data_IF_481616079582
#
_entry.id   IF_481616079582
#
_cell.length_a   1.000
_cell.length_b   1.000
_cell.length_c   1.000
_cell.angle_alpha   90.00
_cell.angle_beta   90.00
_cell.angle_gamma   90.00
#
_symmetry.space_group_name_H-M   'P 1'
#
loop_
_entity.id
_entity.type
_entity.pdbx_description
1 polymer ?
#
# COMPACT_ATOMS: atom_id res chain seq x y z
N UNK A 1 -15.40 13.26 8.00
CA UNK A 1 -14.43 12.53 7.40
C UNK A 1 -14.86 11.44 7.20
N UNK A 2 -13.69 11.29 6.00
CA UNK A 2 -14.33 9.68 5.49
C UNK A 2 -13.66 8.59 6.50
N UNK A 3 -14.55 7.55 6.63
CA UNK A 3 -14.59 6.54 7.74
C UNK A 3 -13.47 5.43 6.53
N UNK A 4 -12.52 5.32 6.51
CA UNK A 4 -11.58 4.46 6.14
C UNK A 4 -11.47 2.69 6.64
N UNK A 5 -11.53 2.83 7.78
CA UNK A 5 -11.55 1.34 8.75
C UNK A 5 -12.35 0.06 7.91
N UNK A 6 -13.55 0.35 7.19
CA UNK A 6 -14.58 -0.56 7.18
C UNK A 6 -13.36 -1.32 5.25
N UNK A 7 -12.91 -0.07 4.87
CA UNK A 7 -12.96 -0.12 3.39
C UNK A 7 -11.06 -0.44 3.21
N UNK A 8 -10.33 -0.46 4.30
CA UNK A 8 -9.03 -0.76 4.32
C UNK A 8 -9.28 -2.28 4.64
N UNK A 9 -10.32 -2.85 5.92
CA UNK A 9 -9.99 -3.99 5.93
C UNK A 9 -10.53 -4.43 4.93
N UNK A 10 -11.87 -4.15 4.11
CA UNK A 10 -12.32 -5.30 3.20
C UNK A 10 -10.98 -5.22 2.13
N UNK A 11 -10.41 -3.61 1.71
CA UNK A 11 -9.37 -3.77 0.72
C UNK A 11 -8.00 -5.01 0.70
N UNK A 12 -7.64 -5.06 2.18
CA UNK A 12 -6.79 -6.01 2.95
C UNK A 12 -7.12 -7.60 2.41
N UNK A 13 -8.15 -7.46 3.43
CA UNK A 13 -8.86 -8.93 3.46
C UNK A 13 -8.99 -9.28 2.19
N UNK A 14 -9.43 -8.49 0.69
CA UNK A 14 -9.43 -8.96 -0.75
C UNK A 14 -8.15 -9.26 -1.31
N UNK A 15 -7.39 -8.71 -1.22
CA UNK A 15 -5.98 -9.07 -1.28
C UNK A 15 -5.73 -10.02 -0.89
N UNK A 16 -5.41 -10.24 0.50
CA UNK A 16 -4.98 -11.47 0.84
C UNK A 16 -5.75 -12.88 0.57
N UNK A 17 -7.10 -12.58 -0.39
CA UNK A 17 -7.61 -13.74 -0.72
C UNK A 17 -7.54 -14.25 -2.10
N UNK A 18 -6.93 -13.18 -2.55
CA UNK A 18 -6.29 -13.24 -4.40
C UNK A 18 -4.78 -13.24 -4.48
N UNK A 19 -3.94 -13.77 -3.39
CA UNK A 19 -2.70 -13.98 -3.37
C UNK A 19 -2.10 -12.29 -3.10
N UNK A 20 -2.26 -11.34 -3.01
CA UNK A 20 -1.48 -10.21 -3.68
C UNK A 20 -0.48 -9.76 -1.76
N UNK A 21 -1.33 -9.79 -0.74
CA UNK A 21 -0.42 -9.57 0.10
C UNK A 21 -1.32 -11.23 1.59
N UNK A 22 -0.51 -10.86 2.41
CA UNK A 22 -0.23 -12.23 3.58
C UNK A 22 -1.01 -11.28 5.06
N UNK A 23 -1.70 -12.46 5.47
CA UNK A 23 -1.94 -12.26 6.83
C UNK A 23 -0.20 -12.31 8.21
N UNK A 24 -0.67 -11.94 8.93
CA UNK A 24 -1.13 -11.16 9.40
C UNK A 24 -1.02 -9.81 8.82
N UNK A 25 -1.75 -9.02 8.82
CA UNK A 25 -1.86 -6.84 8.14
C UNK A 25 -0.87 -6.61 9.20
N UNK A 26 -0.26 -5.45 8.63
CA UNK A 26 0.79 -4.63 9.54
C UNK A 26 0.08 -3.82 9.90
N UNK A 27 0.22 -2.51 10.42
CA UNK A 27 -0.39 -1.63 11.08
C UNK A 27 -0.36 -1.09 10.33
N UNK A 28 -1.88 -0.15 9.81
CA UNK A 28 -2.06 1.10 9.01
C UNK A 28 -2.20 1.78 9.77
N UNK A 29 -1.51 3.19 10.01
CA UNK A 29 -1.41 4.71 10.12
C UNK A 29 -2.12 5.56 9.26
N UNK A 30 -2.97 6.17 9.40
CA UNK A 30 -4.03 7.27 8.23
C UNK A 30 -3.32 8.63 9.04
N UNK A 31 -2.37 9.50 8.78
CA UNK A 31 -1.79 10.51 8.74
C UNK A 31 -2.29 11.70 8.06
N UNK A 32 -3.33 12.81 9.06
CA UNK A 32 -4.26 13.38 8.42
C UNK A 32 -3.46 14.99 8.48
N UNK A 33 -1.74 15.29 8.84
CA UNK A 33 -1.41 16.18 8.61
C UNK A 33 -0.92 16.87 7.38
N UNK A 34 -1.37 18.47 7.25
CA UNK A 34 -1.28 19.22 6.42
C UNK A 34 0.34 18.90 5.73
N UNK A 35 0.62 18.75 4.19
CA UNK A 35 1.83 19.29 3.76
C UNK A 35 1.92 19.95 2.94
N UNK A 36 3.33 20.91 2.67
CA UNK A 36 3.70 21.89 2.52
C UNK A 36 4.96 21.33 0.99
N UNK A 37 5.20 22.15 0.18
CA UNK A 37 6.22 22.00 -0.67
C UNK A 37 5.95 21.01 -2.30
N UNK A 38 6.61 20.78 -2.74
CA UNK A 38 6.51 20.42 -4.56
C UNK A 38 6.08 18.35 -4.24
N UNK A 39 7.31 17.96 -3.11
CA UNK A 39 7.14 16.66 -2.80
C UNK A 39 5.89 16.27 -2.09
N UNK A 40 4.54 16.01 -2.77
CA UNK A 40 3.85 15.34 -1.49
C UNK A 40 3.66 14.00 -1.43
N UNK A 41 3.88 13.66 -0.27
CA UNK A 41 3.94 12.32 0.08
C UNK A 41 2.48 11.58 0.04
N UNK A 42 2.54 10.13 -0.41
CA UNK A 42 1.52 9.66 -0.74
C UNK A 42 0.97 8.10 0.32
N UNK A 43 2.51 7.69 1.00
CA UNK A 43 2.42 6.98 1.49
C UNK A 43 4.15 6.32 1.93
N UNK A 44 3.80 5.11 3.04
CA UNK A 44 4.93 4.22 2.62
C UNK A 44 4.83 3.40 3.52
N UNK A 45 5.64 2.25 2.99
CA UNK A 45 5.92 0.73 4.12
C UNK A 45 7.40 0.73 4.96
N UNK A 46 7.14 0.81 5.96
CA UNK A 46 8.06 0.85 6.68
C UNK A 46 8.65 -0.66 7.23
N UNK A 47 10.00 -1.57 6.48
CA UNK A 47 10.02 -2.47 6.66
C UNK A 47 10.88 -2.67 8.85
N UNK A 48 11.04 -1.50 8.73
CA UNK A 48 11.57 -1.92 10.39
C UNK A 48 10.38 -1.92 11.42
N UNK A 49 9.69 -1.12 11.56
CA UNK A 49 8.19 -1.11 11.98
C UNK A 49 7.14 -2.11 11.81
N UNK A 50 7.06 -2.65 10.73
CA UNK A 50 6.18 -3.37 10.13
C UNK A 50 5.03 -2.15 10.36
N UNK A 51 5.26 -1.24 9.73
CA UNK A 51 3.52 -0.49 9.76
C UNK A 51 4.04 -0.02 8.19
N UNK A 52 2.60 0.37 8.09
CA UNK A 52 2.24 1.13 7.18
C UNK A 52 1.71 2.63 6.84
N UNK A 53 2.00 3.82 6.77
CA UNK A 53 1.49 5.16 6.71
C UNK A 53 1.03 5.67 5.56
N UNK A 54 -0.17 6.22 5.69
CA UNK A 54 -1.02 6.00 4.76
C UNK A 54 -1.23 7.68 4.86
N UNK A 55 -0.78 8.99 3.47
CA UNK A 55 -1.41 10.74 3.94
C UNK A 55 -2.68 10.70 3.38
N UNK A 56 -3.35 11.13 4.18
CA UNK A 56 -5.04 11.24 3.74
C UNK A 56 -5.18 12.45 3.30
N UNK A 57 -4.32 13.61 4.07
CA UNK A 57 -4.99 15.09 3.92
C UNK A 57 -4.73 15.72 2.62
N UNK A 58 -5.89 16.03 2.00
CA UNK A 58 -6.05 16.86 1.01
C UNK A 58 -6.22 16.16 -0.04
N UNK A 59 -6.51 14.35 -0.27
CA UNK A 59 -6.56 13.24 -1.20
C UNK A 59 -8.08 12.62 -1.28
N UNK A 60 -8.20 12.31 -2.03
CA UNK A 60 -9.60 11.59 -2.43
C UNK A 60 -9.43 9.90 -2.14
N UNK A 61 -10.34 9.14 -1.16
CA UNK A 61 -10.17 8.03 -0.42
C UNK A 61 -10.27 6.57 -1.37
N UNK A 62 -10.02 7.35 -2.40
CA UNK A 62 -9.83 6.18 -4.14
C UNK A 62 -8.38 6.31 -4.09
N UNK A 63 -7.72 7.26 -3.69
CA UNK A 63 -6.07 7.43 -4.26
C UNK A 63 -5.97 6.99 -3.01
N UNK A 64 -5.84 7.49 -1.35
CA UNK A 64 -5.51 6.78 -0.27
C UNK A 64 -5.59 5.31 -0.64
N UNK A 65 -6.56 4.69 -0.65
CA UNK A 65 -6.69 3.16 -1.01
C UNK A 65 -6.24 2.47 -1.68
N UNK A 66 -5.55 3.42 -3.10
CA UNK A 66 -5.04 2.90 -4.05
C UNK A 66 -3.61 2.65 -3.92
N UNK A 67 -2.76 3.85 -3.06
CA UNK A 67 -1.89 3.69 -2.13
C UNK A 67 -1.61 2.50 -1.08
N UNK A 68 -2.56 2.23 -0.62
CA UNK A 68 -2.90 1.43 0.60
C UNK A 68 -2.57 -0.31 -0.32
N UNK A 69 -2.47 -0.62 -1.23
CA UNK A 69 -2.85 -1.87 -1.99
C UNK A 69 -1.37 -1.40 -2.56
N UNK A 70 -0.74 -0.81 -2.87
CA UNK A 70 0.42 -0.52 -3.39
C UNK A 70 2.19 -1.02 -2.14
N UNK A 71 1.16 -1.02 -0.79
CA UNK A 71 1.91 -0.93 0.26
C UNK A 71 1.47 -2.40 0.71
N UNK A 72 0.79 -2.48 0.80
CA UNK A 72 0.18 -4.19 0.64
C UNK A 72 1.30 -5.26 0.08
N UNK A 73 1.39 -4.96 -1.08
CA UNK A 73 2.32 -5.57 -2.36
C UNK A 73 3.54 -5.51 -1.27
N UNK A 74 3.92 -4.37 -0.99
CA UNK A 74 5.66 -4.84 -0.10
C UNK A 74 5.40 -5.30 1.02
N UNK A 75 4.29 -5.63 1.99
CA UNK A 75 4.40 -5.71 2.90
C UNK A 75 4.32 -7.67 2.50
N UNK A 76 3.80 -7.88 1.72
CA UNK A 76 3.68 -9.81 1.31
C UNK A 76 5.15 -9.91 1.15
N UNK A 77 5.82 -8.80 -0.04
CA UNK A 77 7.71 -8.80 -0.44
C UNK A 77 8.37 -9.25 0.85
N UNK A 78 8.13 -8.37 1.73
CA UNK A 78 8.85 -8.64 3.01
C UNK A 78 8.53 -10.08 3.91
N UNK A 79 7.15 -10.55 3.71
CA UNK A 79 6.73 -11.56 4.67
C UNK A 79 7.16 -12.47 3.82
N UNK A 80 7.30 -12.97 2.86
CA UNK A 80 8.11 -13.94 1.81
C UNK A 80 9.56 -14.10 1.90
N UNK A 81 10.18 -12.91 2.46
CA UNK A 81 11.50 -12.15 2.40
C UNK A 81 12.13 -11.98 0.95
N UNK A 82 11.58 -11.56 0.28
CA UNK A 82 12.45 -10.73 -0.87
C UNK A 82 12.78 -9.74 -0.32
N UNK A 83 12.25 -8.93 0.48
CA UNK A 83 13.15 -7.68 1.01
C UNK A 83 13.40 -7.53 2.41
N UNK A 84 14.20 -7.63 2.29
CA UNK A 84 14.98 -7.54 4.06
C UNK A 84 14.81 -6.16 4.52
N UNK A 85 14.77 -6.06 5.65
CA UNK A 85 14.75 -4.95 6.97
C UNK A 85 15.42 -3.77 6.41
N UNK A 86 16.90 -3.89 5.84
CA UNK A 86 17.86 -3.01 5.23
C UNK A 86 17.16 -2.78 3.87
N UNK A 87 16.68 -3.54 2.51
CA UNK A 87 17.23 -3.49 1.60
C UNK A 87 16.08 -2.46 0.61
N UNK A 88 14.99 -1.33 1.67
CA UNK A 88 13.90 -0.75 1.72
C UNK A 88 14.75 1.05 1.41
N UNK A 89 16.14 0.64 2.30
CA UNK A 89 16.71 1.90 2.65
C UNK A 89 17.57 2.37 1.46
N UNK A 90 17.71 3.25 0.41
CA UNK A 90 18.66 2.97 -0.10
C UNK A 90 18.78 4.15 -1.18
N UNK A 91 19.78 4.60 -0.62
CA UNK A 91 20.77 5.29 -1.97
C UNK A 91 21.45 4.50 -2.90
N UNK A 92 20.73 2.86 -3.28
CA UNK A 92 21.26 1.70 -3.83
C UNK A 92 19.64 1.82 -4.74
N UNK A 93 18.97 2.20 -4.31
CA UNK A 93 17.50 1.73 -5.24
C UNK A 93 17.80 1.85 -6.67
N UNK A 94 18.43 2.88 -7.51
CA UNK A 94 18.64 3.23 -8.40
C UNK A 94 19.61 2.40 -9.26
N UNK A 95 20.69 1.70 -8.86
CA UNK A 95 21.51 0.58 -8.62
C UNK A 95 21.41 -0.63 -8.49
N UNK A 96 20.06 -1.09 -7.79
CA UNK A 96 19.70 -2.54 -7.68
C UNK A 96 18.64 -3.04 -8.39
N UNK A 97 18.73 -3.57 -9.39
CA UNK A 97 17.71 -3.96 -10.46
C UNK A 97 16.62 -5.03 -9.44
N UNK A 98 17.13 -5.62 -8.44
CA UNK A 98 16.18 -6.79 -7.55
C UNK A 98 14.87 -5.65 -6.86
N UNK A 99 15.30 -4.31 -6.54
CA UNK A 99 14.24 -3.75 -5.94
C UNK A 99 13.42 -2.63 -7.01
N UNK A 100 14.27 -2.22 -8.36
CA UNK A 100 13.55 -1.91 -9.25
C UNK A 100 12.36 -2.45 -9.54
N UNK A 101 12.81 -4.31 -9.36
CA UNK A 101 11.62 -5.17 -9.83
C UNK A 101 10.49 -5.42 -9.24
N UNK A 102 11.24 -5.29 -7.45
CA UNK A 102 10.02 -4.75 -6.46
C UNK A 102 9.04 -3.85 -6.67
N UNK A 103 9.21 -2.79 -6.90
CA UNK A 103 8.65 -1.75 -7.11
C UNK A 103 7.74 -1.75 -8.08
N UNK A 104 8.41 -2.08 -9.16
CA UNK A 104 7.23 -2.78 -10.51
C UNK A 104 6.21 -3.76 -9.99
N UNK A 105 6.54 -5.08 -9.10
CA UNK A 105 5.48 -5.61 -8.73
C UNK A 105 4.59 -4.71 -8.22
N UNK A 106 4.94 -4.22 -7.11
CA UNK A 106 4.20 -2.95 -6.39
C UNK A 106 3.04 -2.72 -7.06
N UNK A 107 3.96 -1.88 -8.34
CA UNK A 107 2.69 -0.84 -9.12
C UNK A 107 2.03 -1.86 -9.63
N UNK A 108 2.22 -2.55 -10.48
CA UNK A 108 1.41 -4.15 -11.15
C UNK A 108 0.21 -4.69 -10.46
N UNK A 109 0.87 -5.40 -9.29
CA UNK A 109 -0.28 -6.16 -8.47
C UNK A 109 -1.01 -5.11 -7.95
N UNK A 110 -0.14 -4.28 -7.31
CA UNK A 110 -1.51 -3.20 -6.13
C UNK A 110 -2.53 -2.73 -7.28
N UNK A 111 -2.43 -2.26 -8.74
CA UNK A 111 -3.09 -1.67 -9.77
C UNK A 111 -4.25 -2.39 -9.92
N UNK A 112 -3.57 -3.81 -9.95
CA UNK A 112 -4.72 -4.92 -10.56
C UNK A 112 -5.90 -5.23 -9.44
N UNK A 113 -5.05 -5.08 -8.15
CA UNK A 113 -5.92 -5.55 -6.70
C UNK A 113 -6.74 -4.95 -6.89
N UNK A 114 -6.51 -3.28 -6.64
CA UNK A 114 -7.16 -2.17 -6.37
C UNK A 114 -8.33 -2.23 -7.18
N UNK A 115 -8.11 -2.21 -8.76
CA UNK A 115 -8.97 -2.14 -10.03
C UNK A 115 -10.18 -3.17 -9.65
N UNK A 116 -9.61 -4.42 -9.19
CA UNK A 116 -10.77 -5.89 -9.00
C UNK A 116 -11.53 -5.09 -7.76
N UNK A 117 -10.78 -4.99 -6.58
CA UNK A 117 -11.38 -4.98 -5.69
C UNK A 117 -12.91 -3.49 -5.69
N UNK A 118 -12.07 -2.72 -6.61
CA UNK A 118 -13.41 -1.48 -6.60
C UNK A 118 -14.13 -2.17 -7.60
N UNK A 119 -13.85 -2.87 -8.25
CA UNK A 119 -15.40 -2.97 -9.36
C UNK A 119 -16.03 -3.93 -8.27
N UNK A 120 -15.86 -5.12 -7.35
CA UNK A 120 -16.41 -5.81 -6.46
C UNK A 120 -17.50 -4.87 -5.73
N UNK A 121 -16.49 -3.87 -5.16
CA UNK A 121 -17.32 -2.92 -3.62
C UNK A 121 -18.65 -1.95 -4.71
N UNK A 122 -18.11 -1.74 -5.70
CA UNK A 122 -19.09 -0.69 -7.40
C UNK A 122 -20.35 -1.51 -6.89
N UNK A 123 -20.05 -3.08 -7.53
CA UNK A 123 -21.57 -3.98 -7.59
C UNK A 123 -22.34 -3.72 -6.63
N UNK A 124 -21.89 -3.64 -5.25
CA UNK A 124 -22.35 -3.78 -4.02
C UNK A 124 -22.79 -2.66 -3.58
N UNK A 125 -22.73 -1.32 -4.24
CA UNK A 125 -23.01 0.30 -4.10
C UNK A 125 -22.91 0.69 -2.81
N UNK A 126 -21.59 0.43 -2.33
CA UNK A 126 -20.12 0.84 -1.08
C UNK A 126 -19.30 1.69 -1.55
N UNK A 127 -18.99 1.84 -2.29
CA UNK A 127 -18.35 3.16 -2.80
C UNK A 127 -18.18 4.01 -4.19
#
# INVERSE_FOLDING_TARGET
>A
MFDYKPYIKSLANFMAEKGYTAKPFPEIILDNTAQKGVFIKTGYFDPESDGIRLFVNGRHPKDVLRTLAHELIHWKQQSDGTISSNGYKTDKITEDNELIKLEEEAYLKGNIGFRSWTETVQKTGKL
#
